data_IF_864463863972
#
_entry.id   IF_864463863972
#
_cell.length_a   1.000
_cell.length_b   1.000
_cell.length_c   1.000
_cell.angle_alpha   90.00
_cell.angle_beta   90.00
_cell.angle_gamma   90.00
#
_symmetry.space_group_name_H-M   'P 1'
#
loop_
_entity.id
_entity.type
_entity.pdbx_description
1 polymer ?
#
# COMPACT_ATOMS: atom_id res chain seq x y z
N UNK A 1 -0.83 -19.73 -2.73
CA UNK A 1 -2.22 -18.39 -2.89
C UNK A 1 -2.02 -17.71 -1.36
N UNK A 2 -2.03 -18.17 -0.03
CA UNK A 2 -1.84 -17.41 1.13
C UNK A 2 -0.38 -17.09 1.54
N UNK A 3 0.38 -18.19 1.70
CA UNK A 3 1.73 -18.11 1.58
C UNK A 3 2.62 -16.56 0.71
N UNK A 4 2.11 -17.09 -0.68
CA UNK A 4 2.57 -15.81 -1.45
C UNK A 4 1.87 -14.32 -1.19
N UNK A 5 0.29 -13.71 -0.59
CA UNK A 5 0.24 -13.45 -0.51
C UNK A 5 1.04 -12.55 0.65
N UNK A 6 1.45 -13.46 1.70
CA UNK A 6 1.25 -12.94 3.49
C UNK A 6 3.11 -12.81 2.84
N UNK A 7 3.88 -13.46 1.58
CA UNK A 7 5.39 -12.98 2.08
C UNK A 7 5.49 -11.56 0.84
N UNK A 8 4.78 -11.50 0.05
CA UNK A 8 4.86 -10.05 -0.83
C UNK A 8 4.05 -9.26 -0.56
N UNK A 9 2.85 -8.96 0.88
CA UNK A 9 2.17 -8.10 1.49
C UNK A 9 3.11 -7.85 2.63
N UNK A 10 4.08 -8.08 2.99
CA UNK A 10 5.41 -7.93 3.69
C UNK A 10 6.33 -7.01 3.21
N UNK A 11 6.76 -7.73 1.80
CA UNK A 11 7.57 -6.62 1.01
C UNK A 11 6.88 -5.03 0.25
N UNK A 12 5.63 -5.34 0.32
CA UNK A 12 4.93 -4.12 -0.16
C UNK A 12 4.73 -2.95 0.70
N UNK A 13 4.45 -3.20 1.56
CA UNK A 13 4.58 -2.04 2.72
C UNK A 13 6.38 -1.03 2.71
N UNK A 14 7.16 -1.95 2.28
CA UNK A 14 8.51 -1.45 2.21
C UNK A 14 8.79 -0.74 1.23
N UNK A 15 8.55 -1.85 -0.38
CA UNK A 15 8.76 -1.01 -1.80
C UNK A 15 7.91 0.10 -1.53
N UNK A 16 6.52 0.17 -1.04
CA UNK A 16 5.40 1.36 -1.33
C UNK A 16 6.00 2.44 -0.87
N UNK A 17 6.11 2.98 1.08
CA UNK A 17 7.17 3.49 1.60
C UNK A 17 8.13 4.15 0.86
N UNK A 18 8.80 3.57 0.31
CA UNK A 18 10.07 3.90 -0.33
C UNK A 18 9.57 4.52 -1.95
N UNK A 19 8.65 4.22 -2.48
CA UNK A 19 7.83 4.81 -3.66
C UNK A 19 6.90 5.50 -2.87
N UNK A 20 7.31 7.22 -3.01
CA UNK A 20 6.47 8.34 -2.74
C UNK A 20 5.23 8.61 -3.68
N UNK A 21 5.07 7.44 -4.21
CA UNK A 21 3.91 7.51 -5.21
C UNK A 21 2.77 7.97 -5.30
N UNK A 22 1.93 7.34 -4.49
CA UNK A 22 0.74 7.88 -3.96
C UNK A 22 1.31 9.10 -2.84
N UNK A 23 1.09 10.14 -3.65
CA UNK A 23 1.31 11.03 -2.12
C UNK A 23 -0.18 11.87 -1.98
N UNK A 24 -0.55 11.24 -1.19
CA UNK A 24 -1.65 11.37 -0.38
C UNK A 24 -1.24 12.75 0.49
N UNK A 25 -0.27 13.18 0.57
CA UNK A 25 0.36 14.54 1.26
C UNK A 25 -0.23 15.81 0.99
N UNK A 26 -0.26 16.27 -0.33
CA UNK A 26 -1.16 17.19 -0.64
C UNK A 26 -2.60 17.27 0.00
N UNK A 27 -3.46 16.55 -0.19
CA UNK A 27 -4.54 16.28 0.39
C UNK A 27 -4.40 16.24 2.12
N UNK A 28 -3.92 15.53 2.28
CA UNK A 28 -3.72 15.00 4.14
C UNK A 28 -3.67 16.44 4.25
N UNK A 29 -2.14 17.07 3.83
CA UNK A 29 -1.54 18.56 4.16
C UNK A 29 -2.62 19.58 4.46
N UNK A 30 -3.62 19.45 3.37
CA UNK A 30 -5.02 20.29 3.07
C UNK A 30 -5.97 20.30 4.40
N UNK A 31 -6.06 18.91 4.28
CA UNK A 31 -6.99 18.36 5.73
C UNK A 31 -6.34 18.35 7.39
N UNK A 32 -4.94 18.87 7.54
CA UNK A 32 -4.32 19.09 8.59
C UNK A 32 -4.40 20.64 8.90
N UNK A 33 -4.42 21.41 7.80
CA UNK A 33 -4.69 22.79 7.61
C UNK A 33 -6.05 23.04 7.51
N UNK A 34 -6.93 22.34 7.82
CA UNK A 34 -8.12 22.89 7.28
C UNK A 34 -9.09 22.87 9.00
N UNK A 35 -9.89 24.03 9.05
CA UNK A 35 -10.59 24.08 10.54
C UNK A 35 -12.04 23.40 9.77
N UNK A 36 -12.53 22.48 9.16
CA UNK A 36 -13.72 22.83 9.11
C UNK A 36 -13.97 21.01 9.14
N UNK A 37 -15.14 21.05 9.58
CA UNK A 37 -15.76 19.22 9.88
C UNK A 37 -16.25 18.67 8.58
N UNK A 38 -15.83 17.24 8.75
CA UNK A 38 -16.21 16.52 8.20
C UNK A 38 -17.38 15.77 8.50
N UNK A 39 -17.44 15.45 9.83
CA UNK A 39 -18.63 14.91 10.60
C UNK A 39 -20.02 14.87 9.96
N UNK A 40 -20.51 13.76 9.80
CA UNK A 40 -21.87 13.19 8.82
C UNK A 40 -22.59 12.39 9.42
N UNK A 41 -22.09 11.97 10.43
CA UNK A 41 -23.08 11.24 11.24
C UNK A 41 -24.10 12.44 12.14
N UNK A 42 -25.57 12.55 11.91
CA UNK A 42 -26.93 12.92 12.49
C UNK A 42 -26.65 13.46 14.05
N UNK A 43 -26.07 12.30 14.48
CA UNK A 43 -26.17 11.90 16.11
C UNK A 43 -25.01 12.82 17.16
N UNK A 44 -24.03 13.62 15.99
CA UNK A 44 -22.76 14.11 16.09
C UNK A 44 -22.29 15.67 15.20
N UNK A 45 -23.30 15.80 14.80
CA UNK A 45 -23.08 17.47 14.34
C UNK A 45 -24.61 17.79 14.19
N UNK A 46 -24.76 19.17 14.57
CA UNK A 46 -26.21 19.46 13.74
C UNK A 46 -26.75 19.77 12.57
N UNK A 47 -28.09 19.95 12.27
CA UNK A 47 -28.71 19.71 10.71
C UNK A 47 -28.08 20.63 10.40
N UNK A 48 -27.57 22.15 10.44
CA UNK A 48 -27.39 23.35 9.84
C UNK A 48 -26.47 23.00 8.99
N UNK A 49 -25.06 22.45 9.98
CA UNK A 49 -23.75 22.36 9.58
C UNK A 49 -23.72 20.71 8.85
N UNK A 50 -24.59 19.69 9.03
CA UNK A 50 -24.84 18.55 8.76
C UNK A 50 -24.50 18.26 6.37
N UNK A 51 -25.00 19.73 6.16
CA UNK A 51 -24.75 19.82 4.80
C UNK A 51 -23.55 20.41 4.30
N UNK A 52 -23.07 21.34 5.00
CA UNK A 52 -21.67 22.00 4.84
C UNK A 52 -20.91 20.49 4.92
N UNK A 53 -20.87 19.84 6.04
CA UNK A 53 -19.77 18.76 6.33
C UNK A 53 -19.88 17.29 5.15
N UNK A 54 -20.86 17.81 4.79
CA UNK A 54 -21.37 16.43 3.70
C UNK A 54 -20.32 17.25 2.41
N UNK A 55 -20.93 18.21 1.63
CA UNK A 55 -19.74 18.79 0.95
C UNK A 55 -18.09 19.16 1.49
N UNK A 56 -17.72 19.45 2.22
CA UNK A 56 -16.77 18.63 2.65
C UNK A 56 -16.04 17.83 2.19
N UNK A 57 -16.86 16.44 2.38
CA UNK A 57 -16.33 15.11 2.52
C UNK A 57 -16.43 14.84 1.48
N UNK A 58 -16.90 15.60 0.00
CA UNK A 58 -16.98 14.73 -1.12
C UNK A 58 -15.59 15.30 -1.87
N UNK A 59 -15.40 16.88 -1.29
CA UNK A 59 -14.16 17.14 -2.07
C UNK A 59 -13.09 17.01 -1.43
N UNK A 60 -12.56 16.18 -0.57
CA UNK A 60 -11.88 15.58 0.10
C UNK A 60 -11.94 14.28 -0.34
N UNK A 61 -12.84 13.39 -0.75
CA UNK A 61 -12.86 12.30 -1.02
C UNK A 61 -12.32 12.50 -2.70
N UNK A 62 -13.15 12.96 -3.50
CA UNK A 62 -12.75 13.95 -4.74
C UNK A 62 -11.52 13.48 -5.35
N UNK A 63 -10.57 14.90 -4.26
CA UNK A 63 -9.58 15.30 -4.46
C UNK A 63 -8.44 13.74 -4.24
N UNK A 64 -8.54 13.08 -3.49
CA UNK A 64 -7.82 11.67 -2.63
C UNK A 64 -8.32 10.35 -3.83
N UNK A 65 -9.32 10.65 -4.69
CA UNK A 65 -9.34 9.53 -5.85
C UNK A 65 -8.71 10.34 -7.09
N UNK A 66 -8.80 11.40 -7.44
CA UNK A 66 -8.24 12.24 -8.71
C UNK A 66 -6.95 11.68 -8.59
N UNK A 67 -6.18 12.23 -7.11
CA UNK A 67 -4.49 12.04 -7.09
C UNK A 67 -4.43 10.24 -7.73
N UNK A 68 -5.54 9.63 -6.54
CA UNK A 68 -4.93 8.36 -6.82
C UNK A 68 -5.14 7.95 -8.17
N UNK A 69 -6.03 8.18 -9.10
CA UNK A 69 -6.10 8.08 -10.88
C UNK A 69 -4.91 8.53 -11.36
N UNK A 70 -4.90 9.71 -11.12
CA UNK A 70 -3.72 10.46 -11.95
C UNK A 70 -2.15 10.17 -11.62
N UNK A 71 -2.09 9.25 -10.78
CA UNK A 71 -0.59 8.73 -9.94
C UNK A 71 -0.94 7.52 -11.14
N UNK A 72 -1.41 6.62 -11.40
CA UNK A 72 -0.75 5.68 -12.58
C UNK A 72 0.12 5.83 -13.30
N UNK A 73 0.93 6.72 -14.23
CA UNK A 73 1.55 7.42 -14.50
C UNK A 73 3.14 7.25 -13.83
N UNK A 74 3.37 7.60 -12.74
CA UNK A 74 4.23 7.31 -11.82
C UNK A 74 4.71 6.42 -10.87
N UNK A 75 3.81 5.09 -11.70
CA UNK A 75 3.73 4.04 -10.56
C UNK A 75 5.07 3.35 -10.59
N UNK A 76 4.96 2.80 -8.96
CA UNK A 76 6.44 2.12 -9.04
C UNK A 76 6.79 0.78 -9.85
N UNK A 77 7.26 1.02 -10.74
CA UNK A 77 7.82 -0.41 -11.77
C UNK A 77 7.98 -2.04 -10.92
N UNK A 78 7.89 -2.05 -9.83
CA UNK A 78 8.59 -3.12 -8.63
C UNK A 78 7.39 -3.93 -8.56
N UNK A 79 6.13 -2.50 -8.17
CA UNK A 79 4.66 -2.66 -7.59
C UNK A 79 4.25 -3.37 -9.35
N UNK A 80 4.02 -2.61 -9.82
CA UNK A 80 3.74 -3.33 -11.25
C UNK A 80 3.77 -4.58 -11.98
N UNK A 81 5.14 -5.06 -11.99
CA UNK A 81 5.60 -6.34 -12.10
C UNK A 81 5.34 -7.47 -10.99
N UNK A 82 4.96 -6.96 -9.76
CA UNK A 82 4.80 -8.23 -8.86
C UNK A 82 2.79 -8.04 -9.32
N UNK A 83 1.98 -7.15 -9.12
CA UNK A 83 0.99 -7.31 -9.72
C UNK A 83 0.42 -8.03 -11.19
N UNK A 84 1.10 -7.67 -11.93
CA UNK A 84 1.19 -8.29 -13.40
C UNK A 84 1.35 -9.64 -13.00
N UNK A 85 2.54 -10.46 -12.22
CA UNK A 85 2.94 -11.55 -11.75
C UNK A 85 1.32 -12.20 -11.17
N UNK A 86 1.26 -11.79 -10.62
CA UNK A 86 -0.67 -12.27 -9.88
C UNK A 86 -1.45 -12.35 -11.09
N UNK A 87 -1.69 -11.44 -11.57
CA UNK A 87 -2.60 -11.66 -12.50
C UNK A 87 -2.03 -12.46 -13.65
N UNK A 88 -0.88 -12.77 -13.92
CA UNK A 88 -0.91 -13.93 -15.51
C UNK A 88 -0.93 -15.33 -14.46
N UNK A 89 -0.49 -15.27 -13.13
CA UNK A 89 -0.73 -16.58 -12.16
C UNK A 89 -1.79 -16.97 -11.86
N UNK A 90 -2.96 -15.46 -11.85
CA UNK A 90 -4.69 -16.07 -11.62
C UNK A 90 -5.08 -16.07 -13.03
N UNK A 91 -4.58 -15.79 -14.53
CA UNK A 91 -5.14 -15.89 -15.28
C UNK A 91 -4.99 -17.66 -15.82
N UNK A 92 -3.94 -17.97 -15.48
CA UNK A 92 -3.56 -19.81 -15.89
C UNK A 92 -4.45 -20.26 -14.81
N UNK A 93 -5.26 -20.01 -13.98
CA UNK A 93 -5.95 -20.59 -12.75
C UNK A 93 -7.65 -20.03 -13.68
N UNK A 94 -7.75 -19.67 -14.45
CA UNK A 94 -9.28 -19.44 -15.31
C UNK A 94 -9.65 -18.92 -14.14
N UNK A 95 -9.29 -17.87 -13.34
CA UNK A 95 -9.58 -16.77 -12.53
C UNK A 95 -9.71 -15.24 -12.59
N UNK A 96 -9.49 -14.59 -13.67
CA UNK A 96 -9.43 -13.56 -14.19
C UNK A 96 -9.68 -12.17 -13.01
N UNK A 97 -10.42 -12.37 -12.19
CA UNK A 97 -11.44 -11.36 -11.49
C UNK A 97 -10.53 -11.09 -10.36
N UNK A 98 -10.04 -12.59 -9.55
CA UNK A 98 -9.27 -12.65 -8.39
C UNK A 98 -8.25 -11.53 -8.72
N UNK A 99 -7.29 -11.69 -9.51
CA UNK A 99 -6.18 -10.44 -9.81
C UNK A 99 -5.91 -9.24 -9.23
N UNK A 100 -7.88 -8.51 -9.89
CA UNK A 100 -7.89 -6.99 -9.69
C UNK A 100 -7.89 -7.18 -8.11
N UNK A 101 -9.08 -7.92 -7.43
CA UNK A 101 -9.47 -8.07 -6.13
C UNK A 101 -8.45 -8.32 -5.14
N UNK A 102 -6.92 -9.12 -5.12
CA UNK A 102 -6.53 -9.51 -4.73
C UNK A 102 -5.43 -7.84 -4.72
N UNK A 103 -5.07 -7.43 -6.06
CA UNK A 103 -4.53 -5.78 -5.80
C UNK A 103 -5.19 -4.80 -5.43
N UNK A 104 -6.22 -4.76 -5.38
CA UNK A 104 -7.73 -3.89 -4.50
C UNK A 104 -7.14 -4.33 -3.34
N UNK A 105 -7.30 -5.38 -2.68
CA UNK A 105 -7.00 -5.82 -1.62
C UNK A 105 -6.01 -5.10 -0.56
N UNK A 106 -4.76 -5.41 -1.55
CA UNK A 106 -2.96 -5.02 -1.45
C UNK A 106 -2.63 -3.12 -1.20
N UNK A 107 -3.32 -2.63 -2.16
CA UNK A 107 -2.83 -1.31 -2.21
C UNK A 107 -4.26 -0.59 -1.25
N UNK A 108 -5.80 -0.87 -1.19
CA UNK A 108 -6.35 -0.16 -0.92
C UNK A 108 -6.34 -0.37 0.96
N UNK A 109 -6.55 -1.92 0.99
CA UNK A 109 -6.79 -1.91 2.32
C UNK A 109 -5.36 -2.10 3.88
N UNK A 110 -4.34 -2.64 3.06
CA UNK A 110 -3.25 -2.36 3.40
C UNK A 110 -1.77 -1.79 3.21
N UNK A 111 -2.23 -0.31 2.40
CA UNK A 111 -1.26 0.73 1.79
C UNK A 111 -2.38 2.05 2.18
N UNK A 112 -3.08 2.22 1.31
CA UNK A 112 -3.47 3.17 1.16
C UNK A 112 -4.30 3.81 2.36
N UNK A 113 -5.69 2.96 2.65
CA UNK A 113 -6.24 3.27 3.49
C UNK A 113 -5.69 3.37 5.15
N UNK A 114 -4.01 2.25 5.49
CA UNK A 114 -3.52 2.45 6.85
C UNK A 114 -2.90 3.89 6.26
N UNK A 115 -2.25 4.36 5.09
CA UNK A 115 -0.93 5.90 4.85
C UNK A 115 -2.41 6.93 5.22
N UNK A 116 -3.37 6.94 4.88
CA UNK A 116 -4.17 8.06 5.18
C UNK A 116 -4.72 7.77 7.05
N UNK A 117 -4.83 7.09 7.14
CA UNK A 117 -5.14 6.41 8.71
C UNK A 117 -4.04 7.02 9.53
N UNK A 118 -2.82 7.02 9.14
CA UNK A 118 -1.65 7.03 9.88
C UNK A 118 -0.64 7.66 9.35
N UNK A 119 -0.47 8.75 8.78
CA UNK A 119 0.81 9.59 8.17
C UNK A 119 1.76 9.56 8.47
N UNK A 120 1.69 9.85 9.69
CA UNK A 120 2.95 9.43 10.54
C UNK A 120 3.83 8.43 10.50
N UNK A 121 3.39 7.16 10.20
CA UNK A 121 4.01 6.12 10.02
C UNK A 121 4.39 5.73 8.40
N UNK A 122 3.77 6.74 7.62
CA UNK A 122 4.07 6.71 6.27
C UNK A 122 5.34 7.65 5.80
N UNK A 123 5.78 8.66 6.88
CA UNK A 123 6.38 9.63 6.50
C UNK A 123 5.47 10.74 5.73
N UNK A 124 4.73 10.79 5.85
CA UNK A 124 3.44 11.94 4.93
C UNK A 124 3.32 13.12 5.57
N UNK A 125 3.32 13.32 7.09
CA UNK A 125 3.22 14.34 8.14
C UNK A 125 3.77 13.88 9.31
N UNK A 126 5.15 14.96 9.79
CA UNK A 126 5.37 14.61 11.22
C UNK A 126 4.84 14.82 12.51
N UNK A 127 3.55 15.55 12.21
CA UNK A 127 2.64 15.92 12.91
C UNK A 127 1.44 14.58 13.71
N UNK A 128 0.42 14.50 14.27
CA UNK A 128 -0.08 13.87 14.79
C UNK A 128 -1.81 14.39 14.53
N UNK A 129 -2.57 14.14 13.48
CA UNK A 129 -3.75 14.48 13.27
C UNK A 129 -4.05 15.17 14.69
N UNK A 130 -4.79 16.27 14.98
CA UNK A 130 -6.14 16.33 15.37
C UNK A 130 -7.54 15.65 15.48
N UNK A 131 -7.85 15.73 16.43
CA UNK A 131 -9.26 14.84 16.45
C UNK A 131 -10.55 14.81 15.26
N UNK A 132 -10.17 16.55 14.77
CA UNK A 132 -10.81 16.67 13.65
C UNK A 132 -10.37 16.15 12.24
N UNK A 133 -9.13 16.55 12.16
CA UNK A 133 -8.46 15.30 11.16
C UNK A 133 -8.29 14.21 10.74
N UNK A 134 -8.33 13.36 12.00
CA UNK A 134 -8.53 12.32 12.12
C UNK A 134 -9.48 11.33 11.66
N UNK A 135 -10.73 12.37 12.05
CA UNK A 135 -12.03 11.89 11.80
C UNK A 135 -12.12 11.93 10.35
N UNK A 136 -11.92 13.08 9.86
CA UNK A 136 -12.28 13.30 8.56
C UNK A 136 -11.04 12.55 7.66
N UNK A 137 -9.98 12.09 7.84
CA UNK A 137 -9.14 10.98 7.29
C UNK A 137 -9.84 9.42 7.22
N UNK A 138 -10.56 9.26 8.33
CA UNK A 138 -11.40 8.27 8.95
C UNK A 138 -12.12 8.03 7.94
N UNK A 139 -13.07 9.01 8.03
CA UNK A 139 -14.41 9.37 6.75
C UNK A 139 -13.73 9.00 5.02
N UNK A 140 -12.49 9.57 4.74
CA UNK A 140 -12.12 9.60 3.56
C UNK A 140 -11.63 8.22 3.10
N UNK A 141 -10.60 7.26 4.01
CA UNK A 141 -10.35 6.52 4.30
C UNK A 141 -11.47 5.07 3.78
N UNK A 142 -12.42 5.39 4.64
CA UNK A 142 -13.75 4.43 4.50
C UNK A 142 -15.06 4.45 3.21
N UNK A 143 -14.96 5.66 2.49
CA UNK A 143 -15.12 6.10 1.46
C UNK A 143 -14.31 5.51 0.19
N UNK A 144 -12.70 5.16 0.44
CA UNK A 144 -12.18 4.88 -0.73
C UNK A 144 -11.73 3.11 -0.47
N UNK A 145 -12.14 3.05 0.41
CA UNK A 145 -12.44 1.32 0.91
C UNK A 145 -13.57 0.62 0.18
N UNK A 146 -15.03 1.30 -0.19
CA UNK A 146 -15.58 0.87 -0.34
C UNK A 146 -15.48 1.03 -1.94
N UNK A 147 -14.91 2.33 -2.13
CA UNK A 147 -15.04 2.21 -4.20
C UNK A 147 -14.03 1.22 -4.52
N UNK A 148 -13.13 1.17 -3.52
CA UNK A 148 -12.12 -0.38 -3.93
C UNK A 148 -12.64 -1.63 -4.14
N UNK A 149 -13.45 -1.48 -3.12
CA UNK A 149 -14.31 -2.79 -3.20
C UNK A 149 -15.42 -3.32 -3.86
N UNK A 150 -15.64 -1.98 -4.49
CA UNK A 150 -17.00 -1.92 -5.38
C UNK A 150 -18.46 -2.12 -4.77
N UNK A 151 -18.71 -1.43 -3.28
CA UNK A 151 -19.43 -1.67 -2.44
C UNK A 151 -20.51 -0.82 -2.15
N UNK A 152 -21.54 -0.73 -1.71
CA UNK A 152 -22.07 0.38 -1.42
C UNK A 152 -22.39 0.72 -0.10
N UNK A 153 -22.37 1.92 0.43
CA UNK A 153 -22.61 1.70 1.72
C UNK A 153 -24.45 1.61 2.29
N UNK A 154 -24.50 0.46 3.08
CA UNK A 154 -25.51 -0.31 3.41
C UNK A 154 -26.38 0.29 4.46
N UNK A 155 -27.04 -0.42 5.22
CA UNK A 155 -28.10 0.49 6.27
C UNK A 155 -27.42 0.38 7.22
N UNK A 156 -26.15 -0.58 7.90
CA UNK A 156 -25.62 -0.47 9.04
C UNK A 156 -24.87 1.28 9.32
N UNK A 157 -24.66 1.52 7.81
CA UNK A 157 -23.95 3.01 7.74
C UNK A 157 -24.97 4.08 6.71
N UNK A 158 -25.93 3.71 7.21
CA UNK A 158 -27.20 4.63 6.51
C UNK A 158 -26.72 6.34 6.34
N UNK A 159 -25.64 6.59 7.33
CA UNK A 159 -25.60 7.95 7.60
C UNK A 159 -24.55 8.46 6.44
N UNK A 160 -23.82 7.76 5.21
CA UNK A 160 -22.81 7.84 4.58
C UNK A 160 -23.47 7.13 3.38
N UNK A 161 -24.86 7.02 3.35
CA UNK A 161 -25.89 6.67 1.72
C UNK A 161 -26.07 7.53 1.00
N UNK A 162 -25.23 9.15 0.88
CA UNK A 162 -25.40 10.15 0.38
C UNK A 162 -23.56 9.76 -0.44
N UNK A 163 -23.02 9.27 0.00
CA UNK A 163 -22.06 9.12 -1.21
C UNK A 163 -21.97 7.73 -2.12
N UNK A 164 -23.35 7.42 -1.89
CA UNK A 164 -23.33 6.21 -2.84
C UNK A 164 -22.94 6.07 -4.56
N UNK A 165 -24.19 7.64 -4.65
CA UNK A 165 -23.97 8.60 -6.14
C UNK A 165 -22.28 8.57 -6.29
N UNK A 166 -21.06 9.50 -5.57
CA UNK A 166 -19.86 9.39 -5.90
C UNK A 166 -19.47 8.22 -6.32
N UNK A 167 -19.56 6.82 -5.33
CA UNK A 167 -18.81 5.27 -5.78
C UNK A 167 -19.31 4.82 -6.82
N UNK A 168 -20.54 5.37 -7.77
CA UNK A 168 -21.19 4.97 -8.48
C UNK A 168 -20.29 5.72 -10.14
N UNK A 169 -19.67 7.05 -9.22
CA UNK A 169 -19.42 7.96 -10.56
C UNK A 169 -18.47 7.46 -10.76
N UNK A 170 -17.40 6.81 -9.80
CA UNK A 170 -15.85 6.76 -9.97
C UNK A 170 -15.62 4.64 -10.03
N UNK A 171 -16.66 4.34 -9.80
CA UNK A 171 -16.34 2.84 -10.49
C UNK A 171 -15.33 2.49 -11.40
N UNK A 172 -15.96 3.00 -12.91
CA UNK A 172 -15.36 2.66 -13.80
C UNK A 172 -14.09 2.85 -13.99
N UNK A 173 -13.73 4.09 -13.27
CA UNK A 173 -12.34 5.07 -13.02
C UNK A 173 -11.36 4.10 -11.89
N UNK A 174 -12.08 3.55 -11.40
CA UNK A 174 -10.97 2.87 -10.41
C UNK A 174 -10.59 1.34 -10.87
N UNK A 175 -11.90 1.24 -12.02
CA UNK A 175 -11.38 -0.44 -12.49
C UNK A 175 -10.29 0.00 -13.27
N UNK A 176 -10.50 0.78 -14.29
CA UNK A 176 -9.75 0.90 -15.58
C UNK A 176 -8.13 1.38 -15.22
N UNK A 177 -7.93 1.86 -13.55
CA UNK A 177 -7.01 2.17 -12.45
C UNK A 177 -6.13 0.78 -12.27
N UNK A 178 -7.19 -0.45 -11.89
CA UNK A 178 -7.03 -1.27 -11.51
C UNK A 178 -6.62 -2.51 -12.65
N UNK A 179 -7.24 -2.40 -13.71
CA UNK A 179 -6.71 -2.89 -14.75
C UNK A 179 -5.27 -2.65 -15.43
N UNK A 180 -5.04 -0.95 -14.90
CA UNK A 180 -3.79 -0.66 -15.81
C UNK A 180 -2.67 -0.98 -14.69
N UNK A 181 -3.08 -1.52 -13.08
CA UNK A 181 -1.81 -1.65 -12.75
C UNK A 181 -1.37 -3.32 -12.75
N UNK A 182 -2.39 -3.85 -12.81
CA UNK A 182 -2.18 -5.25 -13.27
C UNK A 182 -2.01 -5.80 -14.74
N UNK A 183 -1.59 -4.85 -15.83
CA UNK A 183 -1.26 -5.10 -17.17
C UNK A 183 -0.10 -5.35 -17.11
N UNK A 184 1.16 -6.41 -17.68
CA UNK A 184 2.03 -6.79 -17.76
C UNK A 184 2.37 -5.85 -18.99
N UNK A 185 1.65 -5.51 -20.19
CA UNK A 185 1.78 -4.34 -21.39
C UNK A 185 2.01 -2.99 -21.04
N UNK A 186 1.23 -2.97 -19.76
CA UNK A 186 1.07 -1.36 -19.70
C UNK A 186 2.51 -0.17 -19.94
N UNK A 187 2.67 0.31 -20.99
CA UNK A 187 3.51 1.51 -20.90
C UNK A 187 3.73 2.45 -19.87
N UNK A 188 3.20 1.98 -18.61
CA UNK A 188 4.07 2.89 -17.72
C UNK A 188 5.53 2.54 -17.66
N UNK A 189 5.78 3.92 -18.21
CA UNK A 189 7.31 4.32 -18.32
C UNK A 189 7.77 4.80 -16.81
N UNK A 190 8.51 3.79 -16.54
CA UNK A 190 9.12 3.26 -15.38
C UNK A 190 10.13 4.78 -14.50
N UNK A 191 9.97 5.49 -14.27
CA UNK A 191 10.70 6.33 -13.71
C UNK A 191 10.75 5.42 -12.29
N UNK A 192 12.44 4.62 -12.50
CA UNK A 192 12.74 4.20 -11.20
C UNK A 192 13.35 4.62 -10.15
N UNK A 193 13.27 4.04 -8.97
CA UNK A 193 13.41 4.66 -7.97
C UNK A 193 15.10 5.25 -7.66
N UNK A 194 14.73 6.41 -7.51
CA UNK A 194 16.56 7.39 -7.31
C UNK A 194 16.89 7.40 -6.25
N UNK A 195 15.96 6.74 -5.34
CA UNK A 195 16.59 6.96 -4.12
C UNK A 195 17.77 6.39 -3.50
N UNK A 196 18.50 6.34 -2.90
CA UNK A 196 19.84 6.24 -2.40
C UNK A 196 19.45 4.65 -1.19
N UNK A 197 19.82 3.49 -1.72
CA UNK A 197 19.50 2.59 -0.46
C UNK A 197 21.35 2.59 0.10
N UNK A 198 21.06 3.03 1.11
CA UNK A 198 22.10 2.60 2.13
C UNK A 198 22.59 1.24 2.53
N UNK A 199 23.48 0.78 1.22
CA UNK A 199 23.38 -0.79 0.88
C UNK A 199 24.19 -1.06 2.20
N UNK A 200 25.15 -0.77 2.82
CA UNK A 200 25.86 -1.19 4.23
C UNK A 200 25.14 -1.40 5.63
N UNK A 201 23.78 -0.18 5.32
CA UNK A 201 22.80 -0.45 6.70
C UNK A 201 21.81 -1.71 6.68
N UNK A 202 21.45 -1.69 5.25
CA UNK A 202 20.77 -2.74 4.87
C UNK A 202 21.09 -3.72 4.88
N UNK A 203 22.29 -4.44 4.37
CA UNK A 203 23.50 -5.33 4.63
C UNK A 203 23.43 -6.10 5.99
N UNK A 204 23.48 -4.78 6.68
CA UNK A 204 23.98 -5.18 8.13
C UNK A 204 22.49 -5.50 8.96
N UNK A 205 21.86 -5.14 8.67
CA UNK A 205 20.21 -5.22 9.28
C UNK A 205 20.18 -6.89 8.85
N UNK A 206 19.97 -6.89 7.35
CA UNK A 206 20.09 -8.47 7.09
C UNK A 206 21.16 -9.49 7.49
N UNK A 207 22.16 -9.45 8.24
CA UNK A 207 23.26 -10.39 8.47
C UNK A 207 22.98 -10.19 10.33
N UNK A 208 22.21 -9.08 10.81
CA UNK A 208 21.99 -9.58 12.50
C UNK A 208 20.74 -10.25 12.20
N UNK A 209 19.78 -10.36 11.17
CA UNK A 209 18.27 -11.04 11.21
C UNK A 209 18.36 -12.41 11.01
N UNK A 210 19.54 -12.88 9.53
CA UNK A 210 19.55 -14.07 9.60
C UNK A 210 20.62 -15.09 10.58
N UNK A 211 21.46 -14.47 11.02
CA UNK A 211 22.52 -14.72 12.35
C UNK A 211 21.10 -15.29 13.52
N UNK A 212 20.29 -14.04 13.83
CA UNK A 212 19.09 -14.39 14.59
C UNK A 212 18.60 -15.47 14.76
N UNK A 213 18.08 -15.46 13.13
CA UNK A 213 16.90 -17.17 12.77
C UNK A 213 17.80 -17.86 12.60
N UNK A 214 19.22 -17.68 12.22
CA UNK A 214 20.34 -19.36 12.02
C UNK A 214 20.81 -20.06 13.29
N UNK A 215 20.45 -19.30 14.48
CA UNK A 215 20.51 -19.90 16.05
C UNK A 215 19.29 -20.97 16.25
N UNK A 216 17.98 -20.39 15.87
CA UNK A 216 16.87 -21.22 16.01
C UNK A 216 16.56 -22.29 14.75
N UNK A 217 17.37 -22.21 13.52
CA UNK A 217 16.84 -23.62 12.73
C UNK A 217 17.87 -24.57 13.02
N UNK A 218 17.05 -25.88 12.41
CA UNK A 218 18.16 -27.18 12.49
C UNK A 218 19.30 -27.01 12.02
N UNK A 219 19.83 -28.27 11.87
CA UNK A 219 21.34 -27.96 11.38
C UNK A 219 21.21 -28.98 9.97
N UNK A 220 20.19 -29.70 9.75
CA UNK A 220 20.03 -30.05 8.43
C UNK A 220 19.38 -29.25 7.55
N UNK A 221 18.55 -27.83 7.92
CA UNK A 221 18.88 -26.42 6.97
C UNK A 221 19.08 -25.88 6.91
N UNK A 222 20.29 -25.79 7.87
CA UNK A 222 21.62 -24.70 7.70
C UNK A 222 22.05 -25.72 6.73
N UNK A 223 22.97 -26.83 6.66
CA UNK A 223 23.47 -27.68 5.49
C UNK A 223 22.76 -27.77 4.46
N UNK A 224 21.76 -27.68 4.10
CA UNK A 224 20.84 -26.79 2.59
C UNK A 224 21.36 -25.72 2.16
N UNK A 225 21.37 -24.61 3.20
CA UNK A 225 21.22 -23.18 2.90
C UNK A 225 22.96 -22.91 2.23
N UNK A 226 23.86 -23.68 2.44
CA UNK A 226 25.07 -23.57 2.04
C UNK A 226 25.59 -22.99 0.71
N UNK A 227 25.97 -21.81 0.31
CA UNK A 227 26.85 -21.20 1.03
C UNK A 227 26.79 -20.25 2.23
N UNK A 228 25.59 -19.85 2.89
CA UNK A 228 25.02 -18.67 3.47
C UNK A 228 25.35 -18.74 5.01
N UNK A 229 25.32 -19.99 5.40
CA UNK A 229 25.55 -19.94 6.66
C UNK A 229 27.08 -19.83 7.48
N UNK A 230 28.32 -20.37 6.12
CA UNK A 230 29.54 -19.82 6.07
C UNK A 230 29.66 -18.35 6.06
N UNK A 231 29.29 -17.73 5.12
CA UNK A 231 28.93 -16.46 5.01
C UNK A 231 28.79 -15.61 5.92
N UNK A 232 27.63 -15.88 6.50
CA UNK A 232 27.16 -15.21 8.07
C UNK A 232 28.29 -14.71 9.23
N UNK A 233 28.91 -16.14 9.10
CA UNK A 233 30.29 -16.71 10.22
C UNK A 233 31.07 -16.01 9.94
N UNK A 234 31.67 -15.98 8.69
CA UNK A 234 32.71 -15.25 8.12
C UNK A 234 32.48 -13.73 8.36
N UNK A 235 31.48 -13.13 7.86
CA UNK A 235 31.08 -11.63 8.35
C UNK A 235 30.64 -11.14 9.96
N UNK A 236 30.49 -12.04 10.83
CA UNK A 236 30.25 -11.93 12.13
C UNK A 236 31.79 -11.89 12.95
N UNK A 237 32.35 -12.99 12.18
CA UNK A 237 34.03 -13.09 12.89
C UNK A 237 35.08 -12.11 12.44
N UNK A 238 34.60 -11.06 11.37
CA UNK A 238 35.43 -10.32 10.03
C UNK A 238 36.83 -10.74 9.73
N UNK A 239 36.56 -12.23 8.66
CA UNK A 239 36.79 -13.47 7.95
C UNK A 239 36.42 -12.58 6.76
N UNK A 240 37.75 -13.22 5.71
CA UNK A 240 37.29 -12.72 4.41
C UNK A 240 35.79 -13.84 4.10
N UNK A 241 35.03 -12.85 3.33
CA UNK A 241 34.01 -13.72 2.59
C UNK A 241 34.66 -15.34 1.91
N UNK A 242 34.87 -16.39 1.48
CA UNK A 242 34.73 -17.44 0.31
C UNK A 242 34.23 -16.86 -0.87
N UNK A 243 35.40 -16.55 -1.88
CA UNK A 243 34.95 -16.66 -2.65
C UNK A 243 34.32 -17.85 -3.65
N UNK A 244 33.54 -17.71 -4.80
CA UNK A 244 33.21 -18.80 -5.32
C UNK A 244 31.96 -19.97 -4.64
N UNK A 245 30.30 -19.34 -5.36
CA UNK A 245 29.32 -20.39 -5.89
C UNK A 245 30.78 -20.98 -7.13
N UNK A 246 31.00 -22.16 -7.44
CA UNK A 246 31.38 -22.87 -8.40
C UNK A 246 30.26 -23.29 -8.86
N UNK A 247 30.25 -22.45 -10.66
CA UNK A 247 29.65 -23.14 -11.40
C UNK A 247 29.75 -24.43 -11.75
N UNK A 248 29.64 -26.01 -11.08
CA UNK A 248 29.50 -27.25 -11.78
C UNK A 248 28.40 -27.91 -10.66
N UNK A 249 27.28 -28.55 -11.32
CA UNK A 249 26.63 -30.00 -11.33
C UNK A 249 25.54 -29.42 -12.16
#
# INVERSE_FOLDING_TARGET
LENVLYHTLKICPKIINRSLFLSPGPFVSRIYASTDSHEVDPLRCSPEELNENKEHLWQSCEEAVQSILESQRSFPPELLAVFSSWQEKVTMWDRPDLGSQMVSACLFLRFLCPAILSPGLFHISPEHPNPLAARALTLVAKVLQNLANFTRFGEKEGYMAFMNGFLEQYWDGMSIFLQTVTDPDSEVSPVGYEGSIDLAYELATLHYMLCGIFKGVHQQTKDQLEPLPTILKALAEGLPVPECITQDQ
#
